data_IF_996397097831
#
_entry.id   IF_996397097831
#
_cell.length_a   1.000
_cell.length_b   1.000
_cell.length_c   1.000
_cell.angle_alpha   90.00
_cell.angle_beta   90.00
_cell.angle_gamma   90.00
#
_symmetry.space_group_name_H-M   'P 1'
#
loop_
_entity.id
_entity.type
_entity.pdbx_description
1 polymer ?
#
# COMPACT_ATOMS: atom_id res chain seq x y z
N UNK A 1 2.82 40.05 -31.72
CA UNK A 1 1.98 39.46 -30.85
C UNK A 1 0.54 39.74 -30.51
N UNK A 2 0.01 39.98 -31.80
CA UNK A 2 -1.27 40.43 -31.48
C UNK A 2 -2.19 40.46 -30.48
N UNK A 3 -2.70 41.51 -30.09
CA UNK A 3 -3.77 41.43 -28.80
C UNK A 3 -5.10 40.82 -29.59
N UNK A 4 -5.63 39.95 -28.13
CA UNK A 4 -7.54 39.36 -29.09
C UNK A 4 -8.26 40.55 -29.09
N UNK A 5 -8.73 40.67 -30.40
CA UNK A 5 -9.81 42.02 -30.58
C UNK A 5 -10.80 41.08 -30.40
N UNK A 6 -11.53 42.02 -29.47
CA UNK A 6 -12.60 41.77 -29.36
C UNK A 6 -13.81 41.68 -30.06
N UNK A 7 -15.03 40.66 -30.10
CA UNK A 7 -15.78 40.38 -31.17
C UNK A 7 -16.98 41.55 -31.33
N UNK A 8 -16.81 41.93 -32.62
CA UNK A 8 -17.53 43.39 -32.86
C UNK A 8 -19.41 42.81 -32.43
N UNK A 9 -19.93 43.86 -32.19
CA UNK A 9 -21.49 43.29 -31.68
C UNK A 9 -22.38 42.45 -33.11
N UNK A 10 -21.52 42.84 -34.15
CA UNK A 10 -21.92 42.16 -35.29
C UNK A 10 -21.70 40.70 -35.30
N UNK A 11 -20.97 40.11 -35.22
CA UNK A 11 -20.16 39.12 -35.00
C UNK A 11 -20.29 37.96 -34.03
N UNK A 12 -21.25 38.32 -32.77
CA UNK A 12 -21.81 37.70 -31.96
C UNK A 12 -23.46 36.79 -32.59
N UNK A 13 -23.02 35.81 -32.15
CA UNK A 13 -24.62 35.15 -32.49
C UNK A 13 -25.42 35.69 -31.98
N UNK A 14 -26.32 36.13 -33.04
CA UNK A 14 -28.08 36.39 -33.02
C UNK A 14 -28.72 35.50 -32.23
N UNK A 15 -29.16 35.56 -30.88
CA UNK A 15 -30.08 35.11 -29.92
C UNK A 15 -31.44 34.66 -30.32
N UNK A 16 -31.76 33.15 -30.54
CA UNK A 16 -33.37 33.18 -31.47
C UNK A 16 -34.37 33.97 -30.80
N UNK A 17 -35.29 34.38 -31.62
CA UNK A 17 -36.16 35.40 -30.78
C UNK A 17 -37.11 34.73 -29.92
N UNK A 18 -37.03 33.64 -30.32
CA UNK A 18 -38.45 32.73 -29.54
C UNK A 18 -37.52 33.19 -27.92
N UNK A 19 -35.96 32.74 -27.56
CA UNK A 19 -35.63 32.97 -26.64
C UNK A 19 -35.14 34.31 -25.88
N UNK A 20 -35.45 35.69 -26.91
CA UNK A 20 -35.52 36.85 -26.01
C UNK A 20 -36.49 36.90 -25.73
N UNK A 21 -37.66 36.34 -26.54
CA UNK A 21 -39.13 37.24 -25.95
C UNK A 21 -39.30 35.97 -24.45
N UNK A 22 -38.62 35.24 -24.21
CA UNK A 22 -39.25 34.06 -23.23
C UNK A 22 -38.25 34.92 -21.97
N UNK A 23 -37.31 35.44 -22.08
CA UNK A 23 -36.46 36.06 -21.11
C UNK A 23 -36.83 37.18 -20.82
N UNK A 24 -37.45 37.90 -21.99
CA UNK A 24 -38.32 39.34 -21.45
C UNK A 24 -39.55 39.15 -20.78
N UNK A 25 -40.42 38.11 -21.16
CA UNK A 25 -41.55 37.25 -20.75
C UNK A 25 -40.97 36.85 -18.78
N UNK A 26 -39.84 36.76 -18.67
CA UNK A 26 -39.19 35.70 -17.37
C UNK A 26 -39.52 36.67 -16.29
N UNK A 27 -40.18 36.32 -15.07
CA UNK A 27 -40.78 36.73 -13.81
C UNK A 27 -39.85 35.79 -12.95
N UNK A 28 -38.94 36.46 -12.15
CA UNK A 28 -38.27 36.07 -11.01
C UNK A 28 -39.29 35.61 -10.02
N UNK A 29 -40.22 35.92 -9.81
CA UNK A 29 -41.45 36.17 -9.18
C UNK A 29 -42.03 34.53 -8.95
N UNK A 30 -41.46 33.56 -10.34
CA UNK A 30 -42.11 32.83 -10.87
C UNK A 30 -41.09 31.36 -10.22
N UNK A 31 -40.27 31.65 -9.64
CA UNK A 31 -39.23 31.40 -9.28
C UNK A 31 -39.45 30.88 -7.29
N UNK A 32 -39.32 29.39 -7.53
CA UNK A 32 -40.01 29.11 -6.26
C UNK A 32 -38.60 30.04 -4.92
N UNK A 33 -39.27 30.56 -4.66
CA UNK A 33 -38.02 31.21 -3.44
C UNK A 33 -37.42 30.44 -2.08
N UNK A 34 -36.36 29.58 -2.46
CA UNK A 34 -35.67 29.22 -1.23
C UNK A 34 -35.07 29.83 -0.55
N UNK A 35 -35.57 29.73 0.83
CA UNK A 35 -34.79 30.43 2.08
C UNK A 35 -33.42 29.53 2.76
N UNK A 36 -32.44 30.04 2.30
CA UNK A 36 -31.02 29.21 2.50
C UNK A 36 -31.53 29.37 4.20
N UNK A 37 -31.98 27.65 4.79
CA UNK A 37 -31.65 27.53 6.22
C UNK A 37 -30.46 26.73 6.49
N UNK A 38 -29.59 28.09 7.42
CA UNK A 38 -28.34 27.77 8.03
C UNK A 38 -28.74 26.44 8.72
N UNK A 39 -28.25 25.39 9.08
CA UNK A 39 -28.56 24.31 10.25
C UNK A 39 -27.45 24.30 11.20
N UNK A 40 -27.40 25.40 12.15
CA UNK A 40 -26.97 25.24 12.93
C UNK A 40 -27.36 24.16 14.01
N UNK A 41 -27.20 23.42 14.12
CA UNK A 41 -27.42 22.37 15.16
C UNK A 41 -26.52 22.31 16.40
N UNK A 42 -27.43 22.37 17.58
CA UNK A 42 -26.83 22.46 18.76
C UNK A 42 -26.18 20.94 19.23
N UNK A 43 -25.32 20.91 19.71
CA UNK A 43 -24.59 19.46 20.07
C UNK A 43 -25.83 18.65 20.91
N UNK A 44 -25.90 17.86 20.58
CA UNK A 44 -26.93 16.95 21.23
C UNK A 44 -26.19 16.84 22.98
N UNK A 45 -27.60 16.28 24.26
CA UNK A 45 -27.02 15.97 25.36
C UNK A 45 -25.80 15.13 25.38
N UNK A 46 -26.14 13.98 24.30
CA UNK A 46 -25.31 12.84 24.01
C UNK A 46 -24.07 13.49 23.67
N UNK A 47 -23.51 14.00 22.35
CA UNK A 47 -22.60 14.85 22.45
C UNK A 47 -21.64 15.64 23.51
N UNK A 48 -22.35 16.28 24.17
CA UNK A 48 -21.54 16.75 25.63
C UNK A 48 -21.57 15.67 26.81
N UNK A 49 -22.13 14.78 26.82
CA UNK A 49 -21.96 13.43 28.13
C UNK A 49 -20.76 13.08 27.61
N UNK A 50 -20.70 12.79 26.14
CA UNK A 50 -19.72 11.61 25.79
C UNK A 50 -18.14 12.31 26.07
N UNK A 51 -18.20 13.80 25.22
CA UNK A 51 -16.87 14.85 26.07
C UNK A 51 -17.05 14.82 26.66
N UNK A 52 -17.74 15.04 27.50
CA UNK A 52 -17.66 15.21 29.53
C UNK A 52 -16.79 13.60 29.85
N UNK A 53 -16.98 12.78 29.24
CA UNK A 53 -16.61 11.62 29.60
C UNK A 53 -15.11 10.98 29.14
N UNK A 54 -14.82 11.59 27.87
CA UNK A 54 -13.46 11.43 27.19
C UNK A 54 -12.67 12.47 28.18
N UNK A 55 -13.13 14.12 28.09
CA UNK A 55 -11.90 14.94 29.05
C UNK A 55 -11.69 14.37 30.62
N UNK A 56 -13.00 13.64 31.08
CA UNK A 56 -12.51 12.89 32.51
C UNK A 56 -11.53 11.97 32.37
N UNK A 57 -11.50 11.04 31.38
CA UNK A 57 -10.60 10.07 31.02
C UNK A 57 -9.29 10.57 30.64
N UNK A 58 -9.28 11.71 30.08
CA UNK A 58 -8.07 11.89 29.92
C UNK A 58 -7.07 12.52 30.68
N UNK A 59 -8.14 13.71 31.46
CA UNK A 59 -7.65 14.52 32.88
C UNK A 59 -7.48 13.21 33.93
N UNK A 60 -7.73 11.92 33.79
CA UNK A 60 -7.42 10.96 34.67
C UNK A 60 -6.12 10.30 34.07
N UNK A 61 -5.80 9.92 33.18
CA UNK A 61 -4.64 10.00 32.58
C UNK A 61 -3.30 10.58 32.41
N UNK A 62 -3.44 11.85 32.44
CA UNK A 62 -2.87 13.04 32.76
C UNK A 62 -2.58 13.26 34.23
N UNK A 63 -3.41 13.46 34.96
CA UNK A 63 -2.65 13.58 36.42
C UNK A 63 -2.45 12.16 37.03
N UNK A 64 -2.67 10.78 36.01
CA UNK A 64 -1.99 9.39 36.81
C UNK A 64 -0.70 9.72 37.22
N UNK A 65 -0.27 9.08 38.60
CA UNK A 65 0.42 8.86 39.47
C UNK A 65 1.07 7.97 39.41
N UNK A 66 2.21 7.63 38.59
CA UNK A 66 3.03 6.65 38.03
C UNK A 66 3.59 5.87 39.18
N UNK A 67 4.09 6.34 40.39
CA UNK A 67 4.11 6.12 41.85
C UNK A 67 3.45 5.08 42.62
N UNK A 68 1.93 5.09 41.97
CA UNK A 68 0.95 4.34 42.37
C UNK A 68 0.92 3.01 42.19
N UNK A 69 2.12 2.42 40.92
CA UNK A 69 2.04 1.10 40.00
C UNK A 69 2.50 0.42 40.98
N UNK A 70 2.11 -1.17 41.08
CA UNK A 70 2.58 -1.69 42.45
C UNK A 70 4.03 -2.06 41.27
N UNK A 71 5.43 -1.94 42.26
CA UNK A 71 6.93 -2.76 41.67
C UNK A 71 6.31 -4.32 41.25
N UNK A 72 6.63 -4.74 39.95
CA UNK A 72 6.65 -5.83 39.31
C UNK A 72 8.19 -6.14 39.06
N UNK A 73 8.67 -7.33 39.64
CA UNK A 73 10.21 -7.73 39.07
C UNK A 73 10.00 -8.39 37.84
N UNK A 74 10.14 -7.78 36.53
CA UNK A 74 10.29 -8.22 35.23
C UNK A 74 11.43 -8.85 35.12
N UNK A 75 11.62 -10.70 34.60
CA UNK A 75 12.56 -11.16 34.46
C UNK A 75 12.83 -11.45 32.75
N UNK A 76 13.41 -10.33 32.24
CA UNK A 76 13.95 -10.74 30.65
C UNK A 76 14.92 -11.72 30.72
N UNK A 77 14.58 -13.06 29.78
CA UNK A 77 15.36 -14.30 29.73
C UNK A 77 15.82 -13.86 28.56
N UNK A 78 17.20 -14.02 28.58
CA UNK A 78 18.25 -13.60 26.91
C UNK A 78 18.72 -15.10 27.54
N UNK A 79 18.02 -16.43 27.12
CA UNK A 79 18.61 -17.71 27.16
C UNK A 79 19.94 -17.80 26.13
N UNK A 80 21.05 -18.09 26.18
CA UNK A 80 22.04 -18.41 25.92
C UNK A 80 22.03 -19.76 24.86
N UNK A 81 21.79 -19.56 23.60
CA UNK A 81 21.68 -21.09 22.71
C UNK A 81 22.10 -21.91 23.55
N UNK A 82 21.43 -23.24 23.52
CA UNK A 82 21.88 -24.38 24.06
C UNK A 82 23.01 -24.78 23.48
N UNK A 83 23.90 -26.38 23.38
CA UNK A 83 24.86 -27.24 23.21
C UNK A 83 24.58 -27.21 21.81
N UNK A 84 23.33 -27.82 21.60
CA UNK A 84 23.00 -28.63 20.02
C UNK A 84 22.88 -27.66 19.13
N UNK A 85 22.12 -25.95 19.36
CA UNK A 85 22.25 -25.03 18.52
C UNK A 85 23.94 -24.95 18.08
N UNK A 86 24.52 -24.92 19.22
CA UNK A 86 26.22 -24.62 19.11
C UNK A 86 26.87 -25.25 17.90
N UNK A 87 26.22 -26.85 18.40
CA UNK A 87 27.09 -28.12 17.55
C UNK A 87 26.73 -27.63 16.51
N UNK A 88 25.14 -27.92 15.90
CA UNK A 88 24.54 -27.57 14.85
C UNK A 88 25.42 -26.65 13.58
N UNK A 89 25.19 -25.08 14.19
CA UNK A 89 26.35 -24.01 13.76
C UNK A 89 27.42 -24.47 13.39
N UNK A 90 28.74 -25.05 14.95
CA UNK A 90 29.53 -25.26 14.36
C UNK A 90 30.08 -26.85 13.17
N UNK A 91 29.22 -27.45 13.08
CA UNK A 91 28.85 -28.07 11.98
C UNK A 91 29.10 -28.05 10.39
N UNK A 92 27.94 -26.96 10.39
CA UNK A 92 27.87 -25.51 9.64
C UNK A 92 28.86 -25.13 8.50
N UNK A 93 29.72 -24.45 9.71
CA UNK A 93 30.96 -23.81 9.64
C UNK A 93 31.85 -24.73 9.30
N UNK A 94 32.23 -25.75 9.96
CA UNK A 94 33.06 -26.25 8.93
C UNK A 94 32.92 -26.88 7.83
N UNK A 95 31.44 -27.31 7.32
CA UNK A 95 30.69 -27.35 6.07
C UNK A 95 31.54 -26.76 5.57
N UNK A 96 31.21 -25.55 5.44
CA UNK A 96 31.55 -24.49 4.52
C UNK A 96 32.77 -24.20 4.74
N UNK A 97 34.10 -24.21 5.46
CA UNK A 97 35.34 -24.12 5.72
C UNK A 97 35.90 -25.43 4.94
N UNK A 98 35.10 -26.57 5.01
CA UNK A 98 35.51 -27.47 3.93
C UNK A 98 35.50 -27.33 2.36
N UNK A 99 34.71 -26.98 1.87
CA UNK A 99 34.27 -26.41 0.63
C UNK A 99 34.59 -24.98 -0.11
N UNK A 100 35.19 -24.23 0.82
CA UNK A 100 36.41 -22.97 0.34
C UNK A 100 37.72 -23.40 0.47
N UNK A 101 38.05 -24.36 1.43
CA UNK A 101 39.11 -24.80 1.08
C UNK A 101 39.62 -26.46 0.59
N UNK A 102 38.60 -26.55 -0.53
CA UNK A 102 38.64 -27.59 -0.55
C UNK A 102 39.57 -27.68 -2.31
N UNK A 103 40.80 -28.70 -2.18
CA UNK A 103 42.01 -28.57 -3.35
C UNK A 103 41.17 -29.50 -4.23
N UNK A 104 40.54 -28.61 -5.24
CA UNK A 104 40.05 -29.42 -6.51
C UNK A 104 41.20 -30.42 -7.26
N UNK A 105 42.59 -30.31 -7.26
CA UNK A 105 43.81 -31.27 -7.52
C UNK A 105 43.81 -32.95 -6.82
N UNK A 106 42.96 -32.55 -5.99
CA UNK A 106 42.74 -34.19 -4.93
C UNK A 106 41.56 -35.02 -5.84
N UNK A 107 40.70 -34.27 -6.08
CA UNK A 107 39.72 -35.64 -6.79
C UNK A 107 40.71 -36.13 -7.82
N UNK A 108 39.90 -37.48 -7.84
CA UNK A 108 40.87 -38.99 -8.83
C UNK A 108 40.45 -38.11 -10.13
N UNK A 109 41.67 -39.11 -11.24
CA UNK A 109 40.99 -38.32 -12.34
C UNK A 109 40.12 -39.60 -12.87
N UNK A 110 38.97 -39.16 -13.36
CA UNK A 110 37.91 -40.23 -14.05
C UNK A 110 37.69 -40.00 -15.72
N UNK A 111 37.58 -40.77 -16.76
CA UNK A 111 37.49 -40.48 -17.80
C UNK A 111 35.39 -40.83 -18.06
N UNK A 112 35.18 -39.25 -18.66
CA UNK A 112 34.27 -39.85 -18.56
C UNK A 112 33.73 -40.29 -20.28
N UNK A 113 32.79 -40.80 -20.70
CA UNK A 113 32.35 -41.39 -21.87
C UNK A 113 31.37 -40.47 -21.82
N UNK A 114 31.20 -39.23 -22.94
CA UNK A 114 30.14 -39.09 -23.32
C UNK A 114 29.75 -39.56 -24.72
N UNK A 115 28.88 -40.51 -24.56
CA UNK A 115 28.34 -41.03 -25.89
C UNK A 115 26.64 -40.22 -26.38
N UNK A 116 27.42 -39.49 -27.35
CA UNK A 116 26.52 -39.09 -28.53
C UNK A 116 25.92 -39.71 -29.56
N UNK A 117 25.44 -40.71 -29.38
CA UNK A 117 25.12 -41.76 -30.55
C UNK A 117 24.02 -40.74 -31.62
N UNK A 118 24.41 -41.26 -33.15
CA UNK A 118 24.09 -40.60 -34.35
C UNK A 118 22.75 -41.09 -34.10
N UNK A 119 21.84 -40.66 -34.01
CA UNK A 119 20.17 -41.08 -33.83
C UNK A 119 20.21 -42.51 -35.35
N UNK A 120 19.80 -43.21 -35.36
CA UNK A 120 19.82 -44.51 -36.03
C UNK A 120 18.96 -44.34 -37.31
N UNK A 121 18.98 -44.95 -38.45
CA UNK A 121 18.35 -44.63 -39.43
C UNK A 121 16.62 -45.22 -39.26
N UNK A 122 16.39 -45.74 -38.67
CA UNK A 122 15.05 -46.63 -38.16
C UNK A 122 14.40 -45.46 -37.23
N UNK A 123 15.23 -44.77 -36.30
CA UNK A 123 14.56 -43.68 -35.61
C UNK A 123 14.13 -42.44 -36.58
N UNK A 124 15.18 -42.01 -37.42
CA UNK A 124 14.99 -41.06 -38.03
C UNK A 124 14.07 -41.21 -39.11
N UNK A 125 13.55 -42.37 -39.87
CA UNK A 125 12.14 -42.56 -40.50
C UNK A 125 10.83 -42.84 -39.64
N UNK A 126 11.20 -43.12 -38.43
CA UNK A 126 9.89 -43.16 -38.12
C UNK A 126 9.40 -41.74 -37.39
N UNK A 127 10.51 -40.84 -36.96
CA UNK A 127 10.40 -39.80 -37.18
C UNK A 127 9.54 -38.68 -38.30
N UNK A 128 10.08 -38.93 -39.20
CA UNK A 128 9.54 -39.07 -40.54
C UNK A 128 8.05 -38.65 -41.21
N UNK A 129 8.01 -39.94 -40.61
CA UNK A 129 6.47 -40.40 -41.00
C UNK A 129 5.21 -39.99 -39.10
N UNK A 130 5.74 -39.38 -38.48
CA UNK A 130 4.62 -38.57 -37.52
C UNK A 130 4.19 -37.10 -38.45
#
# INVERSE_FOLDING_TARGET
MSNPVSPSLKDLPKVAVDLKSELEGFKPENMKNVTPQEKNILPTAEDVATEKTQKALLQGVEAFDTGKLKHTQTQEKNPLPDKEAIEQEKGKQNLIAGIENFDPKKLKHTETQEKNPLPTKEAIDEEKKA
#
